data_IF_689334863252
#
_entry.id   IF_689334863252
#
_cell.length_a   1.000
_cell.length_b   1.000
_cell.length_c   1.000
_cell.angle_alpha   90.00
_cell.angle_beta   90.00
_cell.angle_gamma   90.00
#
_symmetry.space_group_name_H-M   'P 1'
#
loop_
_entity.id
_entity.type
_entity.pdbx_description
1 polymer ?
#
# COMPACT_ATOMS: atom_id res chain seq x y z
N UNK A 1 -81.36 -11.64 -27.14
CA UNK A 1 -81.17 -10.87 -26.30
C UNK A 1 -80.00 -11.59 -24.83
N UNK A 2 -79.08 -10.72 -25.03
CA UNK A 2 -77.88 -10.34 -23.95
C UNK A 2 -77.07 -11.76 -23.73
N UNK A 3 -75.66 -11.98 -23.98
CA UNK A 3 -74.52 -11.38 -23.64
C UNK A 3 -74.24 -12.44 -22.04
N UNK A 4 -73.63 -13.05 -22.25
CA UNK A 4 -72.52 -13.15 -21.14
C UNK A 4 -71.15 -13.63 -21.14
N UNK A 5 -70.70 -13.00 -21.16
CA UNK A 5 -68.74 -13.08 -21.47
C UNK A 5 -68.34 -13.10 -20.17
N UNK A 6 -67.90 -14.37 -19.86
CA UNK A 6 -67.16 -14.22 -18.52
C UNK A 6 -65.90 -14.20 -18.21
N UNK A 7 -65.23 -13.11 -17.96
CA UNK A 7 -64.08 -12.79 -17.96
C UNK A 7 -63.36 -13.25 -16.74
N UNK A 8 -62.29 -14.20 -17.10
CA UNK A 8 -61.67 -15.11 -15.94
C UNK A 8 -60.62 -13.47 -15.82
N UNK A 9 -60.34 -13.06 -13.85
CA UNK A 9 -59.18 -12.08 -14.25
C UNK A 9 -58.13 -12.78 -14.00
N UNK A 10 -57.13 -12.64 -14.95
CA UNK A 10 -55.49 -12.58 -15.10
C UNK A 10 -55.25 -11.91 -14.33
N UNK A 11 -54.66 -12.34 -13.15
CA UNK A 11 -53.89 -12.28 -12.05
C UNK A 11 -52.31 -11.91 -12.81
N UNK A 12 -51.98 -11.08 -13.38
CA UNK A 12 -50.55 -10.88 -13.72
C UNK A 12 -49.48 -10.47 -12.61
N UNK A 13 -49.54 -11.72 -12.29
CA UNK A 13 -48.29 -11.46 -10.81
C UNK A 13 -46.98 -11.41 -11.52
N UNK A 14 -46.72 -9.51 -11.71
CA UNK A 14 -45.87 -9.30 -11.98
C UNK A 14 -44.67 -9.67 -10.77
N UNK A 15 -43.90 -10.46 -10.83
CA UNK A 15 -42.17 -10.55 -10.93
C UNK A 15 -41.43 -9.82 -10.71
N UNK A 16 -41.39 -8.79 -9.78
CA UNK A 16 -40.04 -8.17 -10.03
C UNK A 16 -39.12 -8.66 -9.25
N UNK A 17 -38.07 -9.03 -10.60
CA UNK A 17 -37.14 -9.46 -9.96
C UNK A 17 -36.34 -8.58 -9.40
N UNK A 18 -36.08 -7.89 -8.22
CA UNK A 18 -35.35 -7.39 -7.41
C UNK A 18 -33.97 -7.97 -7.63
N UNK A 19 -33.39 -7.39 -8.56
CA UNK A 19 -31.80 -7.39 -9.00
C UNK A 19 -31.01 -6.65 -8.42
N UNK A 20 -30.75 -7.07 -7.00
CA UNK A 20 -29.62 -6.46 -5.54
C UNK A 20 -28.08 -6.25 -6.29
N UNK A 21 -28.29 -5.39 -7.78
CA UNK A 21 -26.86 -4.86 -7.91
C UNK A 21 -25.96 -4.54 -6.90
N UNK A 22 -24.51 -5.59 -6.56
CA UNK A 22 -23.75 -5.44 -5.71
C UNK A 22 -22.79 -4.20 -5.89
N UNK A 23 -22.74 -2.92 -5.85
CA UNK A 23 -22.22 -1.71 -5.43
C UNK A 23 -21.14 -2.02 -4.74
N UNK A 24 -20.09 -2.25 -5.57
CA UNK A 24 -18.70 -2.08 -4.58
C UNK A 24 -18.76 -0.33 -4.61
N UNK A 25 -18.32 0.05 -3.33
CA UNK A 25 -17.74 1.50 -3.03
C UNK A 25 -16.24 1.85 -2.91
N UNK A 26 -15.51 1.99 -3.43
CA UNK A 26 -13.99 2.02 -3.41
C UNK A 26 -13.23 3.46 -2.33
N UNK A 27 -12.54 3.33 -1.51
CA UNK A 27 -12.27 4.49 -0.96
C UNK A 27 -10.90 4.94 -1.37
N UNK A 28 -10.60 5.77 -2.03
CA UNK A 28 -9.48 6.69 -2.47
C UNK A 28 -9.08 7.61 -1.30
N UNK A 29 -7.62 7.66 -0.83
CA UNK A 29 -7.14 7.78 0.55
C UNK A 29 -5.81 9.13 -0.23
N UNK A 30 -5.98 10.46 0.04
CA UNK A 30 -4.98 11.50 0.09
C UNK A 30 -3.53 10.67 -0.07
N UNK A 31 -2.57 11.49 -0.88
CA UNK A 31 -1.24 11.00 -1.06
C UNK A 31 -0.63 11.12 -0.03
N UNK A 32 -0.74 12.14 1.02
CA UNK A 32 -0.10 12.72 1.93
C UNK A 32 -0.45 11.30 3.16
N UNK A 33 -1.90 10.82 3.22
CA UNK A 33 -1.72 10.21 4.36
C UNK A 33 -1.14 8.71 3.40
N UNK A 34 -0.74 8.20 2.66
CA UNK A 34 -0.01 7.05 1.82
C UNK A 34 1.31 7.44 2.53
N UNK A 35 1.53 8.84 2.26
CA UNK A 35 3.47 9.40 2.61
C UNK A 35 3.60 9.11 4.01
N UNK A 36 2.67 8.93 4.84
CA UNK A 36 2.76 9.12 6.37
C UNK A 36 2.65 7.92 6.70
N UNK A 37 2.12 7.14 5.87
CA UNK A 37 1.95 5.67 6.41
C UNK A 37 3.81 5.18 5.96
N UNK A 38 3.67 4.94 4.86
CA UNK A 38 5.40 5.10 4.10
C UNK A 38 6.22 5.22 5.51
N UNK A 39 6.51 6.35 5.48
CA UNK A 39 7.00 6.83 6.51
C UNK A 39 7.42 6.03 7.79
N UNK A 40 6.15 6.18 8.86
CA UNK A 40 5.69 4.88 9.92
C UNK A 40 6.31 3.59 9.82
N UNK A 41 5.85 2.79 8.34
CA UNK A 41 5.94 1.71 8.51
C UNK A 41 7.91 1.79 8.41
N UNK A 42 8.38 2.13 7.59
CA UNK A 42 9.95 2.48 7.10
C UNK A 42 10.44 2.58 8.86
N UNK A 43 9.64 3.16 9.55
CA UNK A 43 10.70 3.63 10.73
C UNK A 43 10.74 2.51 11.95
N UNK A 44 9.43 1.48 11.80
CA UNK A 44 9.58 0.19 12.81
C UNK A 44 10.91 -0.68 12.59
N UNK A 45 11.47 -0.29 10.95
CA UNK A 45 13.06 -1.03 10.67
C UNK A 45 14.14 -0.65 11.24
N UNK A 46 13.88 0.60 11.89
CA UNK A 46 15.55 1.39 12.45
C UNK A 46 15.44 1.31 14.03
N UNK A 47 16.19 0.45 14.21
CA UNK A 47 16.67 0.46 15.88
C UNK A 47 16.83 1.99 16.42
N UNK A 48 15.45 2.15 17.35
CA UNK A 48 15.23 3.28 17.86
C UNK A 48 15.18 4.69 17.03
N UNK A 49 14.53 4.50 15.97
CA UNK A 49 13.36 4.61 15.44
C UNK A 49 12.49 6.08 16.35
N UNK A 50 12.78 7.09 16.18
CA UNK A 50 11.94 8.21 16.94
C UNK A 50 10.29 8.58 16.40
N UNK A 51 9.92 7.95 17.06
CA UNK A 51 8.25 8.08 17.10
C UNK A 51 8.14 9.58 16.64
N UNK A 52 7.35 9.59 15.59
CA UNK A 52 6.79 10.95 15.29
C UNK A 52 5.85 11.49 16.08
N UNK A 53 6.03 12.33 17.26
CA UNK A 53 4.22 12.38 17.81
C UNK A 53 3.85 13.50 17.25
N UNK A 54 3.08 13.29 16.43
CA UNK A 54 2.23 14.01 15.70
C UNK A 54 1.09 14.72 16.61
N UNK A 55 1.44 15.82 17.09
CA UNK A 55 0.50 16.42 18.30
C UNK A 55 -0.91 17.18 17.33
N UNK A 56 -2.04 16.44 17.16
CA UNK A 56 -2.96 17.78 15.79
C UNK A 56 -3.37 18.82 16.49
N UNK A 57 -3.12 19.26 18.44
CA UNK A 57 -3.84 19.49 18.49
C UNK A 57 -3.21 21.20 19.24
N UNK A 58 -1.81 21.32 18.58
CA UNK A 58 -1.23 22.65 18.32
C UNK A 58 -1.87 23.39 17.28
N UNK A 59 -2.47 23.51 16.66
CA UNK A 59 -3.05 24.53 15.96
C UNK A 59 -4.49 24.44 16.06
N UNK A 60 -4.84 25.28 16.82
CA UNK A 60 -6.26 26.35 17.10
C UNK A 60 -6.81 26.23 16.32
N UNK A 61 -7.55 25.46 15.51
CA UNK A 61 -8.53 26.16 14.14
C UNK A 61 -9.68 24.97 14.36
N UNK A 62 -10.88 25.31 14.93
CA UNK A 62 -12.10 24.70 14.80
C UNK A 62 -12.24 24.12 13.23
N UNK A 63 -11.51 23.08 12.89
CA UNK A 63 -12.15 22.88 11.81
C UNK A 63 -13.51 21.24 11.81
N UNK A 64 -14.61 21.87 11.32
CA UNK A 64 -15.45 20.68 11.21
C UNK A 64 -14.90 19.40 10.78
N UNK A 65 -15.04 18.65 11.60
CA UNK A 65 -14.80 17.23 11.97
C UNK A 65 -14.83 16.68 10.57
N UNK A 66 -14.54 16.63 9.66
CA UNK A 66 -14.53 15.79 7.92
C UNK A 66 -14.09 14.41 8.37
N UNK A 67 -15.13 13.19 8.50
CA UNK A 67 -14.90 12.10 9.06
C UNK A 67 -13.48 11.69 7.82
N UNK A 68 -12.40 11.51 8.42
CA UNK A 68 -11.18 11.27 6.97
C UNK A 68 -11.07 9.78 7.77
N UNK A 69 -11.83 8.90 6.99
CA UNK A 69 -11.27 7.37 7.29
C UNK A 69 -9.97 7.26 7.70
N UNK A 70 -9.48 6.74 8.54
CA UNK A 70 -8.05 6.45 9.46
C UNK A 70 -7.30 5.21 8.65
N UNK A 71 -6.32 5.29 7.98
CA UNK A 71 -5.52 4.65 7.19
C UNK A 71 -5.22 3.17 8.48
N UNK A 72 -5.51 1.91 7.94
CA UNK A 72 -5.27 0.92 8.71
C UNK A 72 -3.92 0.58 8.49
N UNK A 73 -3.10 0.90 9.49
CA UNK A 73 -1.60 0.37 9.21
C UNK A 73 -1.01 -0.86 9.46
N UNK A 74 -2.19 -1.03 11.23
CA UNK A 74 -1.39 -2.36 11.98
C UNK A 74 -2.72 -3.48 11.81
N UNK A 75 -1.99 -4.15 11.48
CA UNK A 75 -2.90 -5.64 10.82
C UNK A 75 -1.82 -6.73 11.17
N UNK A 76 -2.26 -8.37 11.84
CA UNK A 76 -1.34 -9.31 11.85
C UNK A 76 -0.78 -9.63 10.76
N UNK A 77 -0.75 -9.53 9.34
CA UNK A 77 -0.11 -9.39 8.38
C UNK A 77 0.45 -8.40 7.98
N UNK A 78 1.12 -7.16 8.13
CA UNK A 78 1.70 -6.04 8.29
C UNK A 78 2.82 -6.42 9.62
N UNK A 79 2.36 -6.89 10.76
CA UNK A 79 3.03 -6.97 11.62
C UNK A 79 4.00 -7.72 11.05
N UNK A 80 3.54 -9.36 11.14
CA UNK A 80 4.06 -10.28 10.64
C UNK A 80 5.40 -10.43 9.42
N UNK A 81 4.63 -9.29 8.20
CA UNK A 81 5.91 -8.81 7.41
C UNK A 81 6.57 -8.06 7.82
N UNK A 82 6.67 -6.77 8.57
CA UNK A 82 7.11 -6.28 9.56
C UNK A 82 8.24 -6.95 10.58
N UNK A 83 8.29 -8.14 10.85
CA UNK A 83 9.07 -8.45 12.39
C UNK A 83 10.02 -9.39 11.13
N UNK A 84 9.97 -10.07 10.00
CA UNK A 84 10.31 -10.42 8.87
C UNK A 84 11.04 -10.08 8.44
N UNK A 85 10.97 -8.25 7.93
CA UNK A 85 11.47 -7.64 7.34
C UNK A 85 12.80 -6.79 8.23
N UNK A 86 12.19 -6.71 9.56
CA UNK A 86 13.22 -6.27 10.32
C UNK A 86 14.45 -7.20 10.79
N UNK A 87 13.93 -8.57 10.61
CA UNK A 87 15.07 -9.43 11.12
C UNK A 87 16.48 -9.24 9.69
N UNK A 88 15.75 -9.31 8.37
CA UNK A 88 16.76 -9.15 7.16
C UNK A 88 17.28 -7.47 6.59
N UNK A 89 17.11 -7.01 7.77
CA UNK A 89 17.47 -5.20 7.18
C UNK A 89 19.20 -4.72 7.27
N UNK A 90 19.24 -5.43 8.53
CA UNK A 90 20.82 -5.91 8.25
C UNK A 90 21.68 -5.77 7.23
N UNK A 91 21.55 -7.11 6.89
CA UNK A 91 21.70 -7.57 5.28
C UNK A 91 21.54 -7.07 4.04
N UNK A 92 20.08 -6.19 4.29
CA UNK A 92 19.77 -5.96 3.21
C UNK A 92 20.40 -4.24 2.60
N UNK A 93 20.65 -3.57 4.18
CA UNK A 93 21.49 -2.61 3.97
C UNK A 93 22.74 -2.79 3.65
N UNK A 94 23.74 -3.92 4.19
CA UNK A 94 25.12 -3.97 3.71
C UNK A 94 25.19 -4.25 1.86
N UNK A 95 24.00 -5.30 1.24
CA UNK A 95 24.51 -5.31 0.04
C UNK A 95 23.51 -3.93 -0.53
N UNK A 96 22.79 -3.36 -0.50
CA UNK A 96 22.81 -1.42 -0.49
C UNK A 96 24.15 -0.93 -0.86
N UNK A 97 24.90 -1.00 0.54
CA UNK A 97 26.21 0.02 0.29
C UNK A 97 27.26 -0.76 -0.46
N UNK A 98 26.95 -2.12 -0.89
CA UNK A 98 28.01 -2.61 -1.63
C UNK A 98 27.79 -2.23 -2.99
N UNK A 99 26.12 -1.56 -3.25
CA UNK A 99 25.93 -1.52 -4.61
C UNK A 99 25.40 -2.78 -5.64
N UNK A 100 25.43 -4.51 -4.64
CA UNK A 100 25.08 -5.39 -5.23
C UNK A 100 23.49 -5.35 -5.74
N UNK A 101 22.77 -4.46 -4.73
CA UNK A 101 21.20 -4.02 -5.13
C UNK A 101 20.85 -2.65 -4.95
N UNK A 102 19.61 -2.57 -5.29
CA UNK A 102 19.06 -1.34 -5.25
C UNK A 102 17.87 -0.80 -5.14
N UNK A 103 16.91 0.44 -5.06
CA UNK A 103 15.70 0.60 -4.58
C UNK A 103 15.21 0.97 -6.11
N UNK A 104 14.25 0.27 -6.89
CA UNK A 104 13.32 0.76 -7.94
C UNK A 104 12.57 1.56 -7.51
N UNK A 105 11.69 2.31 -8.74
CA UNK A 105 10.30 2.74 -8.53
C UNK A 105 9.10 2.83 -8.43
N UNK A 106 8.94 0.95 -7.93
CA UNK A 106 8.20 0.96 -7.42
C UNK A 106 8.06 0.33 -5.49
N UNK A 107 9.42 0.95 -5.11
CA UNK A 107 9.70 0.42 -3.78
C UNK A 107 9.92 -0.98 -3.54
N UNK A 108 10.61 -2.05 -4.97
CA UNK A 108 10.91 -3.01 -4.54
C UNK A 108 12.41 -2.87 -4.15
N UNK A 109 12.70 -3.87 -4.39
CA UNK A 109 15.01 -3.91 -4.20
C UNK A 109 15.31 -4.86 -5.71
N UNK A 110 15.69 -4.71 -6.34
CA UNK A 110 16.75 -5.37 -7.08
C UNK A 110 18.07 -5.45 -7.98
N UNK A 111 18.16 -6.42 -7.94
CA UNK A 111 20.14 -6.65 -8.20
C UNK A 111 20.55 -5.96 -9.47
N UNK A 112 21.54 -5.42 -9.36
CA UNK A 112 22.11 -4.64 -9.84
C UNK A 112 23.55 -5.22 -10.98
N UNK A 113 23.50 -6.49 -11.01
CA UNK A 113 24.61 -7.28 -11.68
C UNK A 113 24.44 -8.89 -11.07
N UNK A 114 25.49 -9.82 -10.94
CA UNK A 114 25.29 -11.05 -10.82
C UNK A 114 25.25 -10.74 -9.29
N UNK A 115 24.18 -11.79 -8.58
CA UNK A 115 24.77 -11.98 -7.37
C UNK A 115 24.56 -13.47 -7.19
N UNK A 116 25.04 -14.20 -6.04
CA UNK A 116 24.87 -15.07 -5.27
C UNK A 116 23.57 -15.85 -5.06
N UNK A 117 22.96 -17.12 -5.04
CA UNK A 117 22.09 -17.38 -5.01
C UNK A 117 20.83 -16.89 -3.64
N UNK A 118 21.75 -16.71 -2.20
CA UNK A 118 21.52 -16.42 -1.31
C UNK A 118 21.11 -15.17 -0.86
N UNK A 119 21.73 -13.77 -1.82
CA UNK A 119 21.56 -12.24 -2.00
C UNK A 119 20.03 -12.45 -3.36
N UNK A 120 19.62 -13.09 -4.26
CA UNK A 120 18.72 -13.67 -4.78
C UNK A 120 17.53 -13.87 -4.16
N UNK A 121 17.64 -14.95 -2.80
CA UNK A 121 16.85 -15.53 -1.87
C UNK A 121 16.13 -14.08 -1.34
N UNK A 122 17.33 -13.24 -1.14
CA UNK A 122 16.78 -12.25 0.13
C UNK A 122 16.31 -11.25 -0.14
N UNK A 123 16.28 -11.00 -1.46
CA UNK A 123 15.79 -10.01 -2.67
C UNK A 123 14.42 -10.39 -2.38
N UNK A 124 13.96 -11.90 -3.28
CA UNK A 124 12.63 -12.34 -3.10
C UNK A 124 11.98 -12.24 -1.87
N UNK A 125 12.55 -12.30 -0.83
CA UNK A 125 11.29 -12.58 0.48
C UNK A 125 11.45 -11.43 1.03
N UNK A 126 12.47 -10.57 0.38
CA UNK A 126 11.79 -9.02 1.13
C UNK A 126 10.68 -8.72 0.33
N UNK A 127 10.86 -8.65 -1.05
CA UNK A 127 9.93 -8.00 -2.04
C UNK A 127 8.75 -9.02 -1.66
N UNK A 128 8.99 -10.03 -1.69
CA UNK A 128 7.23 -10.40 -0.97
C UNK A 128 6.43 -9.94 0.26
N UNK A 129 7.32 -9.86 0.80
CA UNK A 129 7.26 -9.09 2.30
C UNK A 129 6.24 -7.64 2.18
N UNK A 130 7.12 -6.74 1.15
CA UNK A 130 6.94 -5.39 0.90
C UNK A 130 5.60 -5.62 0.40
N UNK A 131 5.33 -6.47 -0.47
CA UNK A 131 4.28 -6.33 -1.58
C UNK A 131 2.60 -7.07 -0.58
N UNK A 132 3.30 -7.57 -0.27
CA UNK A 132 2.33 -8.56 1.55
C UNK A 132 1.43 -6.76 1.97
N UNK A 133 2.70 -6.16 2.29
CA UNK A 133 2.20 -4.43 3.16
C UNK A 133 0.94 -4.28 2.16
N UNK A 134 1.94 -3.41 0.79
CA UNK A 134 1.38 -3.28 0.04
C UNK A 134 -0.13 -3.19 -0.37
N UNK A 135 -0.52 -4.62 -0.59
CA UNK A 135 -1.70 -5.05 -1.33
C UNK A 135 -2.51 -5.52 0.35
N UNK A 136 -1.99 -5.08 1.32
CA UNK A 136 -3.04 -5.32 3.00
C UNK A 136 -3.30 -3.99 3.00
N UNK A 137 -2.47 -3.26 2.82
CA UNK A 137 -3.20 -1.53 3.03
C UNK A 137 -4.14 -1.20 1.54
N UNK A 138 -3.84 -1.94 0.91
CA UNK A 138 -5.14 -1.62 0.00
C UNK A 138 -6.19 -2.60 0.43
N UNK A 139 -6.36 -3.69 0.58
CA UNK A 139 -7.57 -4.52 0.81
C UNK A 139 -8.46 -4.09 1.86
N UNK A 140 -7.41 -4.00 3.48
CA UNK A 140 -8.16 -3.58 4.48
C UNK A 140 -8.56 -2.32 4.80
N UNK A 141 -8.48 -1.31 3.55
CA UNK A 141 -8.57 0.01 3.60
C UNK A 141 -9.62 0.43 2.77
N UNK A 142 -10.51 -1.05 1.98
CA UNK A 142 -11.34 -0.66 1.09
C UNK A 142 -10.75 0.16 -0.31
N UNK A 143 -9.22 0.35 -0.47
CA UNK A 143 -9.02 0.95 -1.64
C UNK A 143 -9.39 0.69 -3.28
N UNK A 144 -9.40 1.28 -4.04
CA UNK A 144 -9.72 0.50 -5.45
C UNK A 144 -8.25 0.36 -5.57
N UNK A 145 -8.11 -1.03 -6.41
CA UNK A 145 -6.83 -1.59 -7.01
C UNK A 145 -5.87 -0.88 -7.60
N UNK A 146 -6.16 0.60 -8.55
CA UNK A 146 -5.34 1.70 -9.04
C UNK A 146 -4.44 2.24 -7.37
N UNK A 147 -4.62 1.95 -6.48
CA UNK A 147 -4.06 2.56 -5.22
C UNK A 147 -2.80 1.92 -5.26
N UNK A 148 -2.61 0.63 -5.73
CA UNK A 148 -2.03 0.31 -5.33
C UNK A 148 -0.51 0.62 -5.89
N UNK A 149 -0.25 1.35 -7.35
CA UNK A 149 0.51 1.85 -7.73
C UNK A 149 0.70 3.21 -7.12
N UNK A 150 -0.43 3.86 -6.39
CA UNK A 150 0.27 5.19 -5.77
C UNK A 150 1.54 4.92 -4.40
N UNK A 151 0.80 3.66 -3.85
CA UNK A 151 1.08 3.06 -2.81
C UNK A 151 2.72 2.59 -2.84
N UNK A 152 2.98 2.09 -3.99
CA UNK A 152 4.23 1.34 -4.25
C UNK A 152 5.28 2.84 -4.51
N UNK A 153 4.32 4.05 -5.08
CA UNK A 153 5.63 5.36 -5.52
C UNK A 153 5.81 6.02 -4.28
N UNK A 154 4.89 5.67 -3.18
CA UNK A 154 5.03 6.62 -1.97
C UNK A 154 6.42 6.07 -0.81
N UNK A 155 6.35 4.83 -0.74
CA UNK A 155 7.46 3.97 -0.84
C UNK A 155 8.35 4.15 -1.31
N UNK A 156 8.42 3.96 -2.67
CA UNK A 156 9.98 4.25 -3.71
C UNK A 156 10.18 5.78 -2.85
N UNK A 157 9.91 6.66 -3.00
CA UNK A 157 9.65 7.87 -2.82
C UNK A 157 10.94 8.16 -1.30
N UNK A 158 9.80 7.56 -0.27
CA UNK A 158 10.12 7.41 1.19
C UNK A 158 11.37 6.82 1.09
N UNK A 159 11.83 5.78 0.62
CA UNK A 159 12.92 4.68 0.44
C UNK A 159 14.21 5.82 -0.70
N UNK A 160 14.35 6.03 -1.52
CA UNK A 160 14.75 7.54 -2.23
C UNK A 160 15.39 8.38 -0.92
N UNK A 161 14.48 8.87 -0.43
CA UNK A 161 15.21 10.22 0.40
C UNK A 161 16.00 9.62 1.74
N UNK A 162 15.45 8.36 2.20
CA UNK A 162 16.41 7.60 2.95
C UNK A 162 17.79 6.98 2.41
N UNK A 163 17.52 7.03 1.56
CA UNK A 163 18.76 5.95 0.79
C UNK A 163 20.18 7.00 1.02
N UNK A 164 21.19 6.26 1.83
CA UNK A 164 22.65 6.64 1.93
C UNK A 164 23.33 6.49 0.28
N UNK A 165 24.50 7.73 0.81
CA UNK A 165 25.35 8.26 -0.56
C UNK A 165 25.93 6.84 -0.91
N UNK A 166 26.01 6.58 -2.33
CA UNK A 166 26.66 5.53 -2.97
C UNK A 166 25.35 4.47 -3.24
N UNK A 167 24.28 4.20 -2.60
CA UNK A 167 23.42 3.35 -3.06
C UNK A 167 22.34 3.78 -4.14
N UNK A 168 22.13 3.11 -4.59
CA UNK A 168 21.61 2.88 -5.88
C UNK A 168 20.01 2.75 -6.01
N UNK A 169 19.49 4.14 -6.50
CA UNK A 169 18.00 4.44 -6.22
C UNK A 169 17.48 4.94 -8.28
N UNK A 170 16.44 4.39 -8.61
CA UNK A 170 15.77 4.28 -10.01
C UNK A 170 14.90 5.58 -9.78
N UNK A 171 14.71 6.91 -10.46
CA UNK A 171 14.22 7.64 -10.17
C UNK A 171 12.39 7.69 -11.08
N UNK A 172 11.66 8.52 -10.75
CA UNK A 172 10.52 8.25 -11.08
C UNK A 172 10.35 7.87 -12.60
N UNK A 173 11.05 7.94 -13.61
CA UNK A 173 11.25 7.76 -14.83
C UNK A 173 12.13 6.76 -15.46
N UNK A 174 12.18 6.13 -14.28
CA UNK A 174 12.83 4.74 -14.45
C UNK A 174 14.54 4.58 -14.50
N UNK A 175 14.98 5.93 -14.48
CA UNK A 175 16.56 5.94 -14.68
C UNK A 175 17.03 5.75 -13.30
N UNK A 176 18.28 4.67 -13.24
CA UNK A 176 19.23 3.95 -12.32
C UNK A 176 20.05 5.29 -12.12
N UNK A 177 20.20 5.85 -10.78
CA UNK A 177 21.32 6.46 -10.56
C UNK A 177 21.69 6.34 -8.84
N UNK A 178 23.07 6.59 -8.44
CA UNK A 178 23.12 6.37 -7.25
C UNK A 178 22.87 7.98 -6.39
N UNK A 179 22.95 7.88 -5.21
CA UNK A 179 22.83 9.03 -4.10
C UNK A 179 23.95 9.75 -3.88
N UNK A 180 23.67 11.08 -4.49
CA UNK A 180 24.51 11.87 -4.13
C UNK A 180 24.93 12.15 -2.90
#
# INVERSE_FOLDING_TARGET
MKKFLSIIPGIAIIFLLINCATVNVYVTFPQEKIKDAAIDIENQLEEGGKSFNFNPFASGLLYAETITPELKVHTPEIEKALASRKARFPQIKEYKRQGVIGENNEGLLEIRGNAEIQVQRLVKEENKDRMTIYQTLVQQNNMSPGQLKVIQEQFAATRRKRAKKGEWIQLPDGDWTQKG
#
